data_IF_745775935026
#
_entry.id   IF_745775935026
#
_cell.length_a   1.000
_cell.length_b   1.000
_cell.length_c   1.000
_cell.angle_alpha   90.00
_cell.angle_beta   90.00
_cell.angle_gamma   90.00
#
_symmetry.space_group_name_H-M   'P 1'
#
loop_
_entity.id
_entity.type
_entity.pdbx_description
1 polymer ?
#
# COMPACT_ATOMS: atom_id res chain seq x y z
N UNK A 1 25.43 7.69 -19.66
CA UNK A 1 24.32 8.57 -19.77
C UNK A 1 23.71 8.91 -21.13
N UNK A 2 22.74 8.28 -20.22
CA UNK A 2 21.53 8.20 -21.48
C UNK A 2 21.59 9.94 -22.21
N UNK A 3 21.36 9.13 -23.43
CA UNK A 3 20.87 10.92 -24.10
C UNK A 3 19.94 11.30 -23.77
N UNK A 4 19.84 12.26 -22.84
CA UNK A 4 18.72 12.83 -22.06
C UNK A 4 17.92 13.76 -22.86
N UNK A 5 18.18 14.34 -24.28
CA UNK A 5 17.85 14.87 -24.99
C UNK A 5 16.87 14.05 -25.94
N UNK A 6 16.97 12.70 -26.58
CA UNK A 6 16.33 12.07 -27.34
C UNK A 6 14.90 11.32 -25.90
N UNK A 7 15.59 11.18 -25.12
CA UNK A 7 14.17 10.84 -24.19
C UNK A 7 13.45 11.90 -23.34
N UNK A 8 13.76 13.41 -23.59
CA UNK A 8 12.98 14.36 -23.75
C UNK A 8 11.85 14.73 -24.98
N UNK A 9 13.08 14.44 -25.56
CA UNK A 9 11.56 14.46 -27.29
C UNK A 9 11.00 13.42 -27.18
N UNK A 10 11.28 12.37 -26.88
CA UNK A 10 10.05 11.20 -26.40
C UNK A 10 8.76 11.75 -25.73
N UNK A 11 9.33 12.19 -24.14
CA UNK A 11 8.10 12.81 -23.57
C UNK A 11 7.09 13.97 -24.32
N UNK A 12 7.90 15.04 -24.90
CA UNK A 12 7.65 15.85 -25.82
C UNK A 12 6.76 15.53 -26.54
N UNK A 13 6.57 13.98 -27.29
CA UNK A 13 6.06 13.49 -28.03
C UNK A 13 4.82 13.34 -27.52
N UNK A 14 4.82 12.60 -26.79
CA UNK A 14 3.65 11.79 -25.82
C UNK A 14 2.71 13.21 -25.07
N UNK A 15 2.99 13.70 -24.94
CA UNK A 15 2.52 15.64 -24.46
C UNK A 15 1.97 15.76 -25.14
N UNK A 16 2.10 16.08 -26.54
CA UNK A 16 1.64 16.07 -28.41
C UNK A 16 0.22 15.28 -28.16
N UNK A 17 0.59 14.20 -27.86
CA UNK A 17 -0.76 12.98 -27.96
C UNK A 17 -1.56 12.97 -26.84
N UNK A 18 -1.18 12.93 -25.91
CA UNK A 18 -2.06 12.61 -24.98
C UNK A 18 -2.33 13.71 -24.08
N UNK A 19 -1.77 14.83 -24.24
CA UNK A 19 -1.97 16.42 -23.58
C UNK A 19 -1.93 16.28 -22.62
N UNK A 20 -1.59 15.38 -21.30
CA UNK A 20 -1.51 15.65 -20.18
C UNK A 20 0.22 13.87 -19.55
N UNK A 21 0.72 14.91 -19.39
CA UNK A 21 2.10 13.17 -19.30
C UNK A 21 2.20 13.59 -17.48
N UNK A 22 2.49 12.08 -16.86
CA UNK A 22 3.31 12.00 -15.24
C UNK A 22 4.52 11.07 -15.64
N UNK A 23 5.58 12.29 -14.98
CA UNK A 23 6.82 11.34 -14.83
C UNK A 23 7.35 11.49 -13.51
N UNK A 24 7.37 10.22 -13.20
CA UNK A 24 8.00 10.15 -12.10
C UNK A 24 9.51 10.62 -12.10
N UNK A 25 10.15 11.33 -11.09
CA UNK A 25 11.47 11.87 -11.22
C UNK A 25 12.40 11.65 -10.12
N UNK A 26 12.61 10.95 -8.97
CA UNK A 26 12.55 11.07 -7.61
C UNK A 26 14.19 10.57 -8.11
N UNK A 27 14.86 10.10 -6.31
CA UNK A 27 16.21 10.02 -6.55
C UNK A 27 16.61 9.75 -7.16
N UNK A 28 16.24 8.18 -8.01
CA UNK A 28 16.91 7.42 -8.93
C UNK A 28 17.02 8.39 -10.20
N UNK A 29 16.51 9.35 -10.15
CA UNK A 29 16.34 9.86 -12.00
C UNK A 29 16.65 11.31 -11.29
N UNK A 30 17.30 12.00 -10.38
CA UNK A 30 17.55 13.01 -9.89
C UNK A 30 18.12 14.01 -11.19
N UNK A 31 19.45 13.44 -12.06
CA UNK A 31 20.07 13.89 -13.14
C UNK A 31 19.15 13.73 -13.97
N UNK A 32 18.42 13.09 -14.49
CA UNK A 32 17.53 13.50 -15.54
C UNK A 32 16.21 14.78 -15.61
N UNK A 33 15.86 15.21 -13.82
CA UNK A 33 15.07 16.13 -13.40
C UNK A 33 16.27 17.46 -13.54
N UNK A 34 17.51 17.37 -13.10
CA UNK A 34 18.32 18.66 -13.84
C UNK A 34 18.89 18.87 -14.93
N UNK A 35 18.68 17.71 -15.39
CA UNK A 35 18.86 18.16 -17.40
C UNK A 35 17.09 19.18 -17.79
N UNK A 36 16.22 19.06 -17.39
CA UNK A 36 14.65 19.25 -17.81
C UNK A 36 14.83 20.70 -17.56
N UNK A 37 15.87 21.50 -16.80
CA UNK A 37 15.48 22.52 -16.76
C UNK A 37 16.57 23.48 -17.78
N UNK A 38 17.51 22.64 -18.37
CA UNK A 38 18.09 22.88 -19.59
C UNK A 38 17.36 22.65 -20.86
N UNK A 39 16.67 22.13 -20.87
CA UNK A 39 15.84 22.20 -22.25
C UNK A 39 14.90 23.43 -22.94
N UNK A 40 14.83 23.95 -22.04
CA UNK A 40 14.28 25.48 -22.52
C UNK A 40 12.80 25.79 -22.46
N UNK A 41 12.28 24.47 -21.72
CA UNK A 41 10.60 24.95 -21.30
C UNK A 41 10.21 25.42 -20.13
N UNK A 42 9.15 25.61 -20.54
CA UNK A 42 8.52 26.82 -19.13
C UNK A 42 8.34 25.64 -18.23
N UNK A 43 9.13 25.75 -17.20
CA UNK A 43 9.08 25.21 -16.21
C UNK A 43 8.70 25.92 -15.18
N UNK A 44 7.43 25.34 -14.21
CA UNK A 44 6.99 26.39 -12.86
C UNK A 44 6.64 24.87 -12.08
N UNK A 45 6.88 25.51 -10.26
CA UNK A 45 6.44 24.86 -9.46
C UNK A 45 5.04 24.97 -9.31
N UNK A 46 4.36 23.69 -8.79
CA UNK A 46 3.25 23.61 -8.87
C UNK A 46 2.73 24.72 -7.64
N UNK A 47 3.25 25.31 -6.81
CA UNK A 47 3.02 26.55 -6.39
C UNK A 47 2.73 27.50 -6.87
N UNK A 48 3.28 28.09 -7.51
CA UNK A 48 3.63 28.90 -8.77
C UNK A 48 2.56 29.01 -9.60
N UNK A 49 2.54 27.51 -10.22
CA UNK A 49 1.43 27.32 -10.68
C UNK A 49 -0.01 27.26 -10.76
N UNK A 50 -0.39 27.22 -9.30
CA UNK A 50 -1.76 27.36 -8.73
C UNK A 50 -2.05 28.94 -8.13
N UNK A 51 -0.80 29.91 -8.00
CA UNK A 51 -0.50 30.74 -7.37
C UNK A 51 -0.91 32.14 -8.07
N UNK A 52 -0.89 31.69 -10.05
CA UNK A 52 -0.63 32.36 -10.84
C UNK A 52 0.43 33.38 -11.21
N UNK A 53 1.35 33.42 -10.11
CA UNK A 53 2.27 34.41 -10.31
C UNK A 53 3.66 34.09 -11.33
N UNK A 54 3.57 32.82 -11.89
CA UNK A 54 4.27 32.48 -12.84
C UNK A 54 3.48 32.84 -14.30
N UNK A 55 3.70 33.65 -15.14
CA UNK A 55 3.27 34.37 -16.52
C UNK A 55 3.63 32.62 -17.46
N UNK A 56 2.64 31.47 -17.65
CA UNK A 56 2.78 31.14 -18.62
C UNK A 56 2.81 31.85 -19.54
N UNK A 57 3.80 31.81 -20.63
CA UNK A 57 4.00 32.44 -21.68
C UNK A 57 3.38 31.58 -22.51
N UNK A 58 3.16 31.88 -23.89
CA UNK A 58 2.34 31.62 -25.28
C UNK A 58 2.74 30.38 -25.83
N UNK A 59 3.55 29.83 -24.71
CA UNK A 59 4.71 28.35 -24.45
C UNK A 59 3.13 27.59 -24.68
N UNK A 60 3.15 26.55 -26.05
CA UNK A 60 2.49 25.06 -26.44
C UNK A 60 2.59 24.03 -24.84
N UNK A 61 4.07 23.49 -24.75
CA UNK A 61 4.24 22.70 -23.34
C UNK A 61 4.77 23.25 -22.35
N UNK A 62 3.64 22.83 -21.45
CA UNK A 62 4.39 23.63 -19.90
C UNK A 62 4.95 22.34 -19.26
N UNK A 63 5.61 22.45 -18.10
CA UNK A 63 6.34 21.48 -17.20
C UNK A 63 5.70 22.05 -16.19
N UNK A 64 4.96 21.48 -15.28
CA UNK A 64 4.54 21.54 -13.73
C UNK A 64 5.60 20.55 -12.60
N UNK A 65 6.34 21.17 -12.10
CA UNK A 65 6.85 20.08 -11.06
C UNK A 65 6.75 20.51 -9.24
N UNK A 66 7.36 19.73 -8.45
CA UNK A 66 7.04 19.17 -7.40
C UNK A 66 5.59 18.85 -7.02
N UNK A 67 4.60 18.25 -8.04
CA UNK A 67 3.11 18.04 -7.40
C UNK A 67 2.94 17.27 -6.45
N UNK A 68 4.01 16.59 -5.88
CA UNK A 68 4.25 16.13 -4.19
C UNK A 68 4.19 16.80 -3.36
N UNK A 69 4.18 18.25 -3.26
CA UNK A 69 3.40 19.19 -2.78
C UNK A 69 1.64 19.05 -2.44
N UNK A 70 1.07 18.81 -3.28
CA UNK A 70 -0.09 18.92 -2.62
C UNK A 70 -1.07 17.05 -2.03
N UNK A 71 0.39 16.95 -1.78
CA UNK A 71 0.48 15.77 -0.89
C UNK A 71 0.68 16.13 0.69
N UNK A 72 1.69 16.58 0.59
CA UNK A 72 2.74 17.29 1.96
C UNK A 72 2.05 18.59 2.46
N UNK A 73 1.57 19.53 1.78
CA UNK A 73 0.99 20.60 2.27
C UNK A 73 -0.85 20.44 2.10
N UNK A 74 -1.29 20.55 3.06
CA UNK A 74 -2.64 20.53 3.28
C UNK A 74 -3.35 21.73 2.47
N UNK A 75 -3.05 23.16 2.71
CA UNK A 75 -3.61 23.90 1.59
C UNK A 75 -3.45 23.82 0.26
N UNK A 76 -2.44 22.98 -0.47
CA UNK A 76 -2.43 22.71 -2.04
C UNK A 76 -3.36 21.40 -2.44
N UNK A 77 -4.37 21.58 -2.55
CA UNK A 77 -5.46 20.08 -3.01
C UNK A 77 -4.85 19.78 -4.70
N UNK A 78 -4.89 18.73 -5.03
CA UNK A 78 -4.60 18.20 -5.98
C UNK A 78 -6.42 18.15 -7.35
N UNK A 79 -7.16 18.73 -6.55
CA UNK A 79 -8.51 18.90 -7.01
C UNK A 79 -8.33 20.23 -7.64
N UNK A 80 -7.67 21.49 -6.96
CA UNK A 80 -7.19 22.80 -7.36
C UNK A 80 -6.28 22.33 -8.95
N UNK A 81 -5.38 22.01 -8.19
CA UNK A 81 -4.06 21.62 -9.68
C UNK A 81 -4.97 21.12 -10.75
N UNK A 82 -6.09 20.45 -10.79
CA UNK A 82 -6.58 19.30 -11.75
C UNK A 82 -7.46 20.54 -12.25
N UNK A 83 -8.04 20.95 -11.53
CA UNK A 83 -9.41 21.82 -12.33
C UNK A 83 -8.81 23.16 -13.18
N UNK A 84 -7.05 23.78 -12.66
CA UNK A 84 -6.51 24.73 -13.71
C UNK A 84 -5.68 24.09 -14.39
N UNK A 85 -5.07 22.89 -14.87
CA UNK A 85 -4.40 21.61 -15.55
C UNK A 85 -5.57 21.35 -16.73
N UNK A 86 -6.90 21.36 -16.38
CA UNK A 86 -8.02 21.05 -17.35
C UNK A 86 -8.16 22.41 -18.16
N UNK A 87 -8.25 23.76 -17.58
CA UNK A 87 -8.74 25.07 -18.54
C UNK A 87 -7.49 25.09 -19.05
N UNK A 88 -6.28 24.67 -18.84
CA UNK A 88 -4.91 25.08 -19.36
C UNK A 88 -5.31 23.94 -21.07
N UNK A 89 -5.48 22.96 -20.73
CA UNK A 89 -5.33 22.08 -21.73
C UNK A 89 -6.65 22.37 -22.37
N UNK A 90 -7.80 21.89 -22.18
CA UNK A 90 -9.18 22.73 -22.84
C UNK A 90 -9.69 24.03 -23.42
N UNK A 91 -8.88 25.16 -22.79
CA UNK A 91 -9.26 26.50 -23.18
C UNK A 91 -8.15 27.11 -23.73
N UNK A 92 -7.04 26.73 -23.66
CA UNK A 92 -5.26 26.98 -23.68
C UNK A 92 -4.55 26.24 -24.81
N UNK A 93 -5.49 25.00 -25.44
CA UNK A 93 -4.78 24.10 -26.41
C UNK A 93 -3.25 23.80 -25.38
N UNK A 94 -2.89 24.17 -24.51
CA UNK A 94 -2.07 23.53 -23.75
C UNK A 94 -1.39 22.27 -23.55
N UNK A 95 -0.17 21.28 -23.48
CA UNK A 95 0.26 20.45 -23.20
C UNK A 95 1.14 20.58 -21.78
N UNK A 96 0.55 19.31 -21.21
CA UNK A 96 1.23 19.57 -19.48
C UNK A 96 2.29 18.31 -19.50
N UNK A 97 3.42 18.62 -18.35
CA UNK A 97 3.97 17.36 -18.18
C UNK A 97 3.85 17.53 -16.88
N UNK A 98 3.63 16.63 -15.95
CA UNK A 98 3.42 16.86 -14.13
C UNK A 98 4.53 15.89 -13.76
N UNK A 99 5.38 16.46 -13.10
CA UNK A 99 6.56 15.99 -12.92
C UNK A 99 6.29 15.90 -11.12
N UNK A 100 6.73 14.62 -10.51
CA UNK A 100 6.89 14.47 -8.86
C UNK A 100 8.26 13.63 -8.07
N UNK A 101 8.70 13.77 -7.38
CA UNK A 101 9.68 13.22 -6.60
C UNK A 101 8.94 11.50 -6.51
N UNK A 102 7.46 11.80 -5.90
CA UNK A 102 6.64 10.70 -5.70
C UNK A 102 6.19 9.08 -6.71
N UNK A 103 5.79 8.61 -6.81
CA UNK A 103 5.78 7.60 -7.27
C UNK A 103 3.91 7.67 -7.03
N UNK A 104 3.69 7.47 -8.48
CA UNK A 104 1.68 8.32 -8.79
C UNK A 104 0.74 7.51 -7.75
N UNK A 105 1.30 6.13 -7.35
CA UNK A 105 0.75 5.16 -6.36
C UNK A 105 0.72 6.10 -4.84
N UNK A 106 1.68 6.69 -4.72
CA UNK A 106 2.02 7.56 -3.33
C UNK A 106 0.36 9.12 -3.36
N UNK A 107 -0.27 9.30 -3.99
CA UNK A 107 -1.33 9.89 -4.17
C UNK A 107 -2.48 9.80 -4.03
N UNK A 108 -3.37 10.40 -3.12
CA UNK A 108 -4.56 9.82 -2.54
C UNK A 108 -5.59 9.76 -3.66
N UNK A 109 -6.07 8.62 -4.19
CA UNK A 109 -6.78 8.40 -5.16
C UNK A 109 -8.41 9.54 -4.24
N UNK A 110 -8.81 10.03 -5.80
CA UNK A 110 -9.84 11.09 -5.43
C UNK A 110 -10.73 10.20 -6.14
N UNK A 111 -12.15 10.45 -5.82
CA UNK A 111 -13.45 10.03 -6.21
C UNK A 111 -14.20 10.35 -7.09
N UNK A 112 -14.48 9.92 -8.69
CA UNK A 112 -14.77 10.96 -9.52
C UNK A 112 -14.22 10.98 -10.82
N UNK A 113 -12.66 11.99 -10.32
CA UNK A 113 -11.74 12.17 -11.35
C UNK A 113 -10.41 12.25 -10.97
N UNK A 114 -9.60 11.65 -11.24
CA UNK A 114 -8.01 11.63 -10.74
C UNK A 114 -7.57 12.66 -11.88
N UNK A 115 -6.25 13.22 -11.42
CA UNK A 115 -5.44 14.00 -12.82
C UNK A 115 -4.57 12.96 -13.22
N UNK A 116 -3.81 12.56 -11.98
CA UNK A 116 -2.99 11.49 -12.56
C UNK A 116 -3.31 10.10 -12.90
N UNK A 117 -5.05 9.58 -13.00
CA UNK A 117 -5.47 8.62 -13.96
C UNK A 117 -5.76 9.18 -15.15
N UNK A 118 -5.84 10.29 -15.50
CA UNK A 118 -6.09 10.72 -16.70
C UNK A 118 -4.80 11.36 -17.81
N UNK A 119 -3.77 11.37 -16.73
CA UNK A 119 -2.33 11.80 -17.51
C UNK A 119 -1.71 10.17 -17.70
N UNK A 120 -1.00 10.36 -19.23
CA UNK A 120 0.04 9.24 -19.62
C UNK A 120 1.14 9.34 -18.70
N UNK A 121 0.95 7.81 -18.21
CA UNK A 121 2.55 7.56 -17.66
C UNK A 121 3.56 7.41 -18.43
N UNK A 122 4.94 8.21 -18.57
CA UNK A 122 5.83 7.86 -19.40
C UNK A 122 7.00 7.16 -18.29
N UNK A 123 8.15 6.53 -19.01
CA UNK A 123 8.97 6.03 -17.96
C UNK A 123 9.94 6.22 -18.73
N UNK A 124 11.54 6.25 -17.83
CA UNK A 124 12.73 6.83 -18.41
C UNK A 124 12.59 5.15 -18.68
N UNK A 125 13.53 5.08 -19.74
CA UNK A 125 14.12 3.70 -20.67
C UNK A 125 15.63 3.84 -19.89
N UNK A 126 15.85 2.75 -19.70
CA UNK A 126 17.13 2.32 -19.42
C UNK A 126 17.51 1.70 -21.05
N UNK A 127 18.89 1.84 -20.93
CA UNK A 127 19.51 2.11 -22.45
C UNK A 127 20.04 0.66 -22.80
N UNK A 128 19.56 0.04 -21.50
CA UNK A 128 19.86 -1.86 -21.96
C UNK A 128 18.82 -2.46 -23.22
N UNK A 129 18.15 -1.36 -24.13
CA UNK A 129 17.88 -1.86 -25.00
C UNK A 129 18.61 -1.86 -26.69
N UNK A 130 19.95 -1.54 -26.45
CA UNK A 130 20.73 -1.00 -27.40
C UNK A 130 21.49 -2.84 -27.48
N UNK A 131 21.31 -4.21 -27.00
CA UNK A 131 21.68 -4.97 -27.82
C UNK A 131 23.26 -5.05 -27.36
N UNK A 132 23.69 -4.92 -26.17
CA UNK A 132 24.68 -5.14 -25.63
C UNK A 132 24.85 -6.09 -24.52
N UNK A 133 25.12 -7.33 -24.39
CA UNK A 133 24.69 -8.16 -23.23
C UNK A 133 25.38 -7.61 -22.34
N UNK A 134 24.93 -7.65 -21.24
CA UNK A 134 25.92 -7.29 -20.02
C UNK A 134 26.68 -8.41 -19.09
N UNK A 135 27.99 -7.79 -19.24
CA UNK A 135 28.36 -8.34 -18.30
C UNK A 135 27.95 -8.91 -16.74
N UNK A 136 28.27 -10.19 -16.16
CA UNK A 136 26.99 -10.42 -14.99
C UNK A 136 27.35 -9.97 -13.50
N UNK A 137 28.93 -9.02 -13.90
CA UNK A 137 29.15 -8.44 -12.59
C UNK A 137 28.79 -6.88 -12.39
N UNK A 138 28.62 -6.15 -14.07
CA UNK A 138 28.03 -4.92 -13.98
C UNK A 138 26.52 -4.08 -14.34
N UNK A 139 25.34 -4.64 -13.48
CA UNK A 139 24.18 -4.06 -13.45
C UNK A 139 24.34 -2.70 -12.91
N UNK A 140 25.54 -1.66 -12.96
CA UNK A 140 25.01 0.00 -12.64
C UNK A 140 23.88 0.06 -13.90
N UNK A 141 22.36 0.63 -13.23
CA UNK A 141 21.86 1.34 -14.29
C UNK A 141 22.37 2.50 -14.17
N UNK A 142 23.02 2.73 -15.57
CA UNK A 142 24.03 3.91 -15.94
C UNK A 142 24.21 5.46 -15.62
N UNK A 143 22.62 5.77 -15.03
CA UNK A 143 22.44 6.74 -14.34
C UNK A 143 21.85 6.77 -12.31
N UNK A 144 22.35 6.17 -12.19
CA UNK A 144 22.08 5.93 -10.52
C UNK A 144 23.03 7.42 -10.02
N UNK A 145 22.54 8.21 -9.41
CA UNK A 145 23.60 9.22 -8.74
C UNK A 145 24.98 8.54 -7.99
N UNK A 146 25.88 8.99 -8.09
CA UNK A 146 26.77 8.23 -7.50
C UNK A 146 26.66 8.83 -5.80
N UNK A 147 27.02 7.56 -5.42
CA UNK A 147 26.57 7.94 -4.08
C UNK A 147 26.47 6.82 -2.71
N UNK A 148 25.80 6.97 -1.97
CA UNK A 148 25.67 6.12 -0.40
C UNK A 148 24.35 5.12 -1.20
N UNK A 149 24.67 3.87 -1.58
CA UNK A 149 23.72 3.56 -2.50
C UNK A 149 22.66 2.72 -1.51
N UNK A 150 22.88 2.72 -0.63
CA UNK A 150 21.52 2.39 0.85
C UNK A 150 20.77 3.64 1.17
N UNK A 151 21.53 4.84 1.01
CA UNK A 151 20.37 5.74 1.44
C UNK A 151 19.41 6.33 -0.04
N UNK A 152 20.31 6.25 -1.01
CA UNK A 152 19.29 6.05 -2.94
C UNK A 152 18.46 4.78 -2.62
N UNK A 153 18.37 3.85 -1.72
CA UNK A 153 17.17 2.70 -2.44
C UNK A 153 16.49 3.14 -1.15
N UNK A 154 17.04 3.58 0.35
CA UNK A 154 16.03 4.23 1.30
C UNK A 154 14.74 5.58 0.78
N UNK A 155 15.65 6.38 -0.37
CA UNK A 155 15.00 7.40 -0.88
C UNK A 155 13.90 7.13 -1.92
N UNK A 156 14.39 5.68 -2.80
CA UNK A 156 13.25 4.95 -3.33
C UNK A 156 12.30 4.59 -3.09
N UNK A 157 12.62 4.10 -2.11
CA UNK A 157 11.42 2.73 -1.13
C UNK A 157 10.48 4.32 -0.78
N UNK A 158 11.06 5.20 -0.09
CA UNK A 158 10.10 6.77 0.62
C UNK A 158 9.39 7.20 -0.25
N UNK A 159 9.71 7.18 -2.05
CA UNK A 159 9.11 8.00 -2.94
C UNK A 159 7.88 6.98 -3.16
N UNK A 160 7.60 5.85 -2.60
CA UNK A 160 7.01 5.01 -3.31
C UNK A 160 5.28 5.07 -2.28
N UNK A 161 4.24 4.76 -2.17
CA UNK A 161 2.63 4.96 -1.40
C UNK A 161 3.16 4.14 -0.18
N UNK A 162 2.89 4.21 1.04
CA UNK A 162 2.83 3.74 2.10
C UNK A 162 1.91 2.30 1.98
N UNK A 163 1.13 2.01 1.13
CA UNK A 163 0.51 0.60 0.55
C UNK A 163 0.79 0.27 -0.12
N UNK A 164 1.73 0.25 -0.97
CA UNK A 164 3.14 -0.52 -1.91
C UNK A 164 4.22 -1.30 -0.98
N UNK A 165 4.70 -0.10 -0.09
CA UNK A 165 6.01 -0.38 0.84
C UNK A 165 5.12 -1.90 1.49
N UNK A 166 3.88 -1.56 2.01
CA UNK A 166 3.73 -2.58 3.32
C UNK A 166 3.61 -3.84 2.19
N UNK A 167 2.77 -3.86 1.27
CA UNK A 167 2.39 -4.93 0.51
C UNK A 167 3.60 -5.62 0.03
N UNK A 168 5.00 -4.93 -0.69
CA UNK A 168 6.16 -5.45 -0.40
C UNK A 168 6.58 -6.08 0.80
N UNK A 169 6.51 -5.48 1.67
CA UNK A 169 6.98 -6.05 2.84
C UNK A 169 6.01 -7.22 3.25
N UNK A 170 4.94 -6.95 2.92
CA UNK A 170 4.36 -9.14 3.48
C UNK A 170 4.30 -9.91 2.78
N UNK A 171 5.35 -9.46 1.07
CA UNK A 171 5.78 -9.96 0.25
C UNK A 171 6.99 -11.05 0.80
N UNK A 172 7.63 -9.83 1.29
CA UNK A 172 8.98 -10.32 1.82
C UNK A 172 9.46 -10.67 2.65
N UNK A 173 8.24 -10.91 3.96
CA UNK A 173 8.76 -10.96 5.64
C UNK A 173 7.53 -11.88 6.14
N UNK A 174 5.81 -11.94 5.53
CA UNK A 174 5.51 -12.51 5.75
C UNK A 174 5.22 -13.96 5.01
N UNK A 175 5.34 -13.68 3.60
CA UNK A 175 5.15 -14.72 2.91
C UNK A 175 6.52 -15.24 2.63
N UNK A 176 7.36 -14.66 2.89
CA UNK A 176 9.09 -15.51 3.17
C UNK A 176 9.63 -15.88 1.44
N UNK A 177 8.99 -14.34 0.66
CA UNK A 177 9.45 -15.02 -1.12
C UNK A 177 10.60 -14.25 -1.12
N UNK A 178 11.44 -15.28 -2.53
CA UNK A 178 12.12 -14.65 -3.08
C UNK A 178 12.24 -13.46 -3.94
N UNK A 179 13.22 -13.01 -4.16
CA UNK A 179 13.01 -11.87 -5.48
C UNK A 179 11.98 -11.93 -6.31
N UNK A 180 12.53 -13.20 -7.57
CA UNK A 180 11.33 -13.54 -8.48
C UNK A 180 10.25 -13.34 -8.09
N UNK A 181 9.90 -14.64 -7.27
CA UNK A 181 8.63 -14.91 -6.70
C UNK A 181 7.72 -13.47 -5.82
N UNK A 182 8.43 -12.35 -5.36
CA UNK A 182 8.31 -11.04 -4.93
C UNK A 182 7.61 -10.27 -5.85
N UNK A 183 8.13 -10.27 -7.52
CA UNK A 183 7.74 -9.80 -8.56
C UNK A 183 6.64 -10.39 -9.30
N UNK A 184 6.23 -11.14 -9.11
CA UNK A 184 5.10 -12.33 -9.50
C UNK A 184 3.77 -12.16 -8.78
N UNK A 185 4.40 -11.56 -7.31
CA UNK A 185 3.21 -11.31 -6.77
C UNK A 185 2.56 -9.86 -6.45
N UNK A 186 3.35 -8.90 -7.22
CA UNK A 186 3.32 -7.94 -6.93
C UNK A 186 1.92 -7.54 -7.55
N UNK A 187 0.86 -5.94 -7.21
CA UNK A 187 0.02 -6.08 -8.05
C UNK A 187 0.48 -4.51 -9.12
N UNK A 188 -0.31 -5.03 -10.26
CA UNK A 188 0.56 -4.18 -11.55
C UNK A 188 0.58 -2.33 -10.50
N UNK A 189 -0.09 -1.93 -9.66
CA UNK A 189 0.37 -0.60 -9.44
C UNK A 189 1.64 -0.53 -8.32
N UNK A 190 1.86 -1.73 -8.19
CA UNK A 190 3.68 -1.98 -7.28
C UNK A 190 3.99 -2.05 -8.73
N UNK A 191 3.96 -2.95 -9.20
CA UNK A 191 4.92 -2.93 -9.91
C UNK A 191 5.32 -1.43 -10.85
N UNK A 192 4.16 -1.05 -11.54
CA UNK A 192 3.98 0.46 -12.27
C UNK A 192 5.17 1.31 -11.38
N UNK A 193 4.68 1.59 -9.44
CA UNK A 193 5.62 2.30 -8.48
C UNK A 193 7.11 1.80 -8.54
N UNK A 194 7.12 0.71 -8.83
CA UNK A 194 8.44 0.59 -8.62
C UNK A 194 9.59 0.57 -9.94
N UNK A 195 9.19 0.02 -11.37
CA UNK A 195 9.47 0.66 -12.53
C UNK A 195 9.87 2.51 -12.66
N UNK A 196 8.58 2.99 -12.36
CA UNK A 196 8.89 4.25 -12.15
C UNK A 196 10.07 4.99 -11.12
N UNK A 197 10.55 4.38 -10.19
CA UNK A 197 11.26 4.52 -9.18
C UNK A 197 12.78 3.88 -9.83
N UNK A 198 12.91 3.09 -10.67
CA UNK A 198 13.78 2.61 -11.39
C UNK A 198 14.11 1.46 -10.18
N UNK A 199 13.66 0.32 -9.81
CA UNK A 199 13.51 -0.29 -8.68
C UNK A 199 13.62 -1.85 -9.88
N UNK A 200 12.53 -1.65 -10.71
CA UNK A 200 12.16 -2.59 -11.87
C UNK A 200 12.74 -1.96 -13.30
N UNK A 201 12.87 -3.13 -14.10
CA UNK A 201 12.81 -2.73 -15.60
C UNK A 201 11.90 -3.87 -15.91
N UNK A 202 11.54 -3.25 -17.44
CA UNK A 202 10.26 -4.12 -18.01
C UNK A 202 11.17 -4.20 -19.37
N UNK A 203 11.98 -5.21 -19.56
CA UNK A 203 12.42 -5.50 -21.02
C UNK A 203 11.64 -5.81 -22.22
N UNK A 204 11.58 -5.77 -23.54
CA UNK A 204 10.98 -6.06 -24.43
C UNK A 204 10.10 -8.01 -24.24
N UNK A 205 10.46 -8.58 -23.33
CA UNK A 205 10.30 -9.48 -23.38
C UNK A 205 8.54 -9.41 -22.29
N UNK A 206 8.36 -7.90 -21.72
CA UNK A 206 7.32 -8.10 -20.90
C UNK A 206 7.29 -8.28 -19.71
N UNK A 207 8.20 -9.06 -18.94
CA UNK A 207 8.28 -9.44 -18.13
C UNK A 207 9.00 -8.20 -16.83
N UNK A 208 8.63 -7.96 -15.81
CA UNK A 208 9.14 -7.05 -15.22
C UNK A 208 10.57 -7.86 -14.27
N UNK A 209 11.39 -7.49 -13.91
CA UNK A 209 12.81 -7.87 -13.35
C UNK A 209 13.40 -6.69 -12.97
N UNK A 210 14.26 -7.35 -11.18
CA UNK A 210 14.66 -6.05 -10.32
C UNK A 210 16.06 -6.05 -10.61
N UNK A 211 15.79 -4.62 -11.02
CA UNK A 211 17.11 -3.91 -11.80
C UNK A 211 18.37 -3.87 -10.48
N UNK A 212 18.16 -4.22 -9.17
CA UNK A 212 19.07 -4.46 -7.87
C UNK A 212 18.74 -5.93 -7.45
N UNK A 213 18.99 -6.98 -8.39
CA UNK A 213 18.78 -8.01 -8.02
C UNK A 213 19.79 -8.62 -7.21
N UNK A 214 21.08 -8.06 -7.72
CA UNK A 214 22.61 -8.72 -6.59
C UNK A 214 22.31 -7.65 -5.27
N UNK A 215 22.01 -6.64 -4.94
CA UNK A 215 21.57 -5.48 -3.87
C UNK A 215 20.20 -5.96 -3.02
N UNK A 216 19.43 -7.57 -3.13
CA UNK A 216 18.03 -7.51 -2.84
C UNK A 216 18.30 -7.64 -1.63
N UNK A 217 19.32 -7.91 -0.01
CA UNK A 217 19.58 -7.52 1.19
C UNK A 217 19.38 -6.36 1.06
N UNK A 218 20.25 -5.51 0.57
CA UNK A 218 19.69 -3.78 0.91
C UNK A 218 18.88 -3.02 1.19
N UNK A 219 18.38 -3.74 -0.29
CA UNK A 219 16.79 -3.49 -0.75
C UNK A 219 15.48 -3.63 0.33
N UNK A 220 16.20 -4.77 1.19
CA UNK A 220 14.95 -5.98 2.15
C UNK A 220 15.27 -4.68 3.50
N UNK A 221 16.52 -4.22 3.58
CA UNK A 221 17.04 -3.21 4.44
C UNK A 221 15.93 -1.60 4.68
N UNK A 222 16.38 -1.78 3.39
CA UNK A 222 15.67 -0.05 2.78
C UNK A 222 14.08 -0.18 3.31
N UNK A 223 13.19 -1.36 2.79
CA UNK A 223 11.86 -1.59 3.09
C UNK A 223 11.86 -1.61 4.84
N UNK A 224 12.15 -2.35 5.06
CA UNK A 224 11.84 -2.14 7.06
C UNK A 224 12.03 -0.65 7.32
N UNK A 225 13.26 -0.02 6.69
CA UNK A 225 13.36 1.17 7.38
C UNK A 225 12.44 2.38 7.12
N UNK A 226 12.03 1.84 6.22
CA UNK A 226 10.64 2.88 5.49
C UNK A 226 9.53 2.90 5.98
N UNK A 227 9.07 1.56 5.90
CA UNK A 227 7.81 0.53 6.76
C UNK A 227 8.09 1.11 8.45
N UNK A 228 9.28 1.53 9.26
CA UNK A 228 9.30 1.87 10.10
C UNK A 228 9.28 3.45 10.68
N UNK A 229 9.49 4.29 9.62
CA UNK A 229 9.32 5.43 9.31
C UNK A 229 8.31 6.37 9.62
N UNK A 230 6.65 5.53 8.75
CA UNK A 230 5.55 5.89 8.91
C UNK A 230 4.70 5.92 10.06
N UNK A 231 4.85 7.05 10.60
CA UNK A 231 3.76 7.72 11.72
C UNK A 231 2.12 7.65 11.71
N UNK A 232 1.97 7.81 10.59
CA UNK A 232 0.43 7.78 9.82
C UNK A 232 -0.21 6.72 9.82
N UNK A 233 -1.29 6.69 10.88
CA UNK A 233 -2.29 5.65 10.18
C UNK A 233 -2.67 5.41 8.93
N UNK A 234 -2.56 3.87 8.09
CA UNK A 234 -3.30 3.76 7.10
C UNK A 234 -4.44 4.36 7.15
N UNK A 235 -5.09 4.89 5.59
CA UNK A 235 -6.86 5.37 5.39
C UNK A 235 -7.74 4.12 5.87
N UNK A 236 -6.94 2.73 5.65
CA UNK A 236 -7.66 1.26 5.59
C UNK A 236 -7.67 0.99 6.74
N UNK A 237 -7.04 1.54 8.16
CA UNK A 237 -7.29 1.54 9.50
C UNK A 237 -8.28 0.96 9.73
N UNK A 238 -9.05 1.98 9.59
CA UNK A 238 -10.85 2.21 10.02
C UNK A 238 -11.39 1.28 9.71
N UNK A 239 -11.80 1.11 8.31
CA UNK A 239 -12.09 -0.30 7.83
C UNK A 239 -11.98 -0.90 7.91
N UNK A 240 -10.73 -1.90 8.20
CA UNK A 240 -10.69 -3.00 8.64
C UNK A 240 -10.93 -3.16 10.13
N UNK A 241 -10.46 -2.11 10.63
CA UNK A 241 -11.02 -2.46 12.13
C UNK A 241 -12.34 -2.31 12.45
N UNK A 242 -13.60 -1.81 11.80
CA UNK A 242 -14.85 -1.81 11.65
C UNK A 242 -15.39 -3.20 11.56
N UNK A 243 -14.78 -3.90 10.59
CA UNK A 243 -15.01 -4.61 9.85
C UNK A 243 -14.58 -6.25 10.53
N UNK A 244 -13.31 -5.95 11.43
CA UNK A 244 -13.09 -6.93 12.19
C UNK A 244 -13.78 -7.09 13.52
N UNK A 245 -14.27 -5.73 13.97
CA UNK A 245 -15.05 -5.47 15.25
C UNK A 245 -16.27 -6.66 14.78
N UNK A 246 -16.88 -6.22 13.91
CA UNK A 246 -18.24 -6.56 13.29
C UNK A 246 -18.18 -8.59 13.65
N UNK A 247 -17.07 -8.78 12.84
CA UNK A 247 -16.88 -10.77 12.55
C UNK A 247 -16.50 -11.07 14.07
N UNK A 248 -16.09 -10.19 14.56
CA UNK A 248 -15.83 -11.02 16.02
C UNK A 248 -17.21 -10.72 16.98
N UNK A 249 -17.97 -9.89 16.59
CA UNK A 249 -18.94 -10.22 17.88
C UNK A 249 -19.96 -10.95 17.28
N UNK A 250 -20.50 -11.13 15.98
CA UNK A 250 -20.53 -12.19 15.22
C UNK A 250 -20.71 -13.69 15.58
N UNK A 251 -19.38 -14.17 15.74
CA UNK A 251 -18.36 -15.13 15.85
C UNK A 251 -18.86 -15.63 17.24
N UNK A 252 -18.34 -14.57 18.04
CA UNK A 252 -19.01 -14.44 19.91
C UNK A 252 -20.40 -14.72 20.19
N UNK A 253 -21.16 -14.28 19.18
CA UNK A 253 -22.66 -14.16 19.59
C UNK A 253 -23.30 -15.68 18.89
N UNK A 254 -22.43 -15.89 17.94
CA UNK A 254 -23.13 -17.56 17.39
C UNK A 254 -22.33 -18.64 18.32
N UNK A 255 -21.37 -18.65 18.84
CA UNK A 255 -20.62 -19.72 19.92
C UNK A 255 -21.18 -19.33 21.19
N UNK A 256 -21.94 -18.21 21.81
CA UNK A 256 -22.97 -17.97 23.24
C UNK A 256 -23.80 -18.85 22.67
N UNK A 257 -24.61 -18.59 21.70
CA UNK A 257 -25.85 -19.02 21.28
C UNK A 257 -26.04 -20.61 21.41
N UNK A 258 -24.84 -21.26 20.60
CA UNK A 258 -24.25 -22.52 20.38
C UNK A 258 -23.90 -23.52 21.91
N UNK A 259 -22.90 -22.52 22.68
CA UNK A 259 -22.37 -22.97 24.02
C UNK A 259 -24.15 -23.07 24.90
N UNK A 260 -24.81 -21.80 25.15
CA UNK A 260 -26.11 -22.13 25.86
C UNK A 260 -26.90 -23.52 25.49
N UNK A 261 -27.04 -23.81 24.25
CA UNK A 261 -28.56 -24.48 23.72
C UNK A 261 -26.98 -25.95 23.87
N UNK A 262 -26.13 -25.89 24.14
CA UNK A 262 -25.34 -27.64 24.30
C UNK A 262 -24.49 -28.22 25.64
N UNK A 263 -24.85 -26.82 26.54
CA UNK A 263 -24.08 -27.28 28.30
C UNK A 263 -25.27 -25.81 29.31
N UNK A 264 -25.79 -25.32 28.51
CA UNK A 264 -27.21 -24.86 29.50
C UNK A 264 -26.49 -23.93 30.41
N UNK A 265 -26.67 -24.16 31.98
CA UNK A 265 -26.24 -22.91 32.78
C UNK A 265 -24.71 -23.33 32.80
N UNK A 266 -24.37 -24.20 32.56
CA UNK A 266 -22.70 -24.62 32.58
C UNK A 266 -22.17 -24.11 31.31
N UNK A 267 -22.30 -23.08 30.17
CA UNK A 267 -21.90 -23.13 28.90
C UNK A 267 -20.67 -21.62 29.11
N UNK A 268 -20.90 -20.91 30.24
CA UNK A 268 -19.65 -20.37 30.43
C UNK A 268 -18.43 -21.28 31.02
N UNK A 269 -18.60 -22.29 31.91
CA UNK A 269 -17.34 -22.67 32.03
C UNK A 269 -16.96 -23.69 30.46
N UNK A 270 -17.82 -24.16 29.76
CA UNK A 270 -17.69 -24.87 29.03
C UNK A 270 -16.83 -23.44 27.42
N UNK A 271 -16.77 -22.34 27.88
CA UNK A 271 -16.43 -21.48 27.07
C UNK A 271 -15.01 -21.14 27.21
N UNK A 272 -14.10 -21.93 27.97
CA UNK A 272 -12.97 -21.92 28.41
C UNK A 272 -12.24 -22.63 27.41
N UNK A 273 -11.46 -22.37 26.10
CA UNK A 273 -10.72 -22.90 25.94
C UNK A 273 -8.91 -21.98 25.39
N UNK A 274 -8.12 -23.13 25.60
CA UNK A 274 -7.23 -22.83 25.16
C UNK A 274 -6.01 -21.84 26.04
N UNK A 275 -7.01 -21.60 27.30
CA UNK A 275 -6.40 -20.58 28.44
C UNK A 275 -6.40 -21.12 29.82
N UNK A 276 -6.01 -21.10 30.62
CA UNK A 276 -6.57 -21.46 31.93
C UNK A 276 -7.96 -20.84 32.33
N UNK A 277 -8.72 -21.07 33.02
CA UNK A 277 -9.76 -20.23 33.72
C UNK A 277 -9.38 -19.12 34.82
N UNK A 278 -8.11 -19.42 35.37
CA UNK A 278 -7.58 -18.57 36.33
C UNK A 278 -7.01 -17.13 35.38
N UNK A 279 -6.58 -17.76 34.33
CA UNK A 279 -5.96 -16.70 33.58
C UNK A 279 -7.03 -15.50 32.35
N UNK A 280 -7.97 -15.98 32.44
CA UNK A 280 -9.15 -15.55 31.78
C UNK A 280 -9.92 -14.85 32.67
N UNK A 281 -10.09 -15.07 34.24
CA UNK A 281 -10.50 -14.43 35.07
C UNK A 281 -9.66 -13.26 35.50
N UNK A 282 -8.00 -13.41 35.62
CA UNK A 282 -6.87 -12.50 35.67
C UNK A 282 -7.08 -11.33 34.48
N UNK A 283 -7.31 -11.91 33.79
CA UNK A 283 -7.26 -10.99 32.38
C UNK A 283 -8.78 -10.02 32.53
N UNK A 284 -9.48 -10.51 32.87
CA UNK A 284 -11.15 -9.59 33.21
C UNK A 284 -11.25 -8.63 34.08
N UNK A 285 -10.44 -9.37 35.34
CA UNK A 285 -10.35 -8.50 37.02
C UNK A 285 -9.50 -7.79 36.79
N UNK A 286 -8.23 -7.41 35.76
CA UNK A 286 -7.33 -5.92 35.58
C UNK A 286 -7.92 -5.32 34.76
N UNK A 287 -9.29 -5.44 34.07
CA UNK A 287 -10.04 -4.42 32.88
C UNK A 287 -11.01 -4.11 33.73
N UNK A 288 -11.91 -5.05 33.77
CA UNK A 288 -13.73 -4.48 33.84
C UNK A 288 -14.95 -5.31 35.17
N UNK A 289 -13.96 -6.97 35.33
CA UNK A 289 -14.29 -7.38 36.18
C UNK A 289 -13.61 -7.42 37.88
N UNK A 290 -13.33 -7.16 38.64
CA UNK A 290 -12.60 -6.68 39.82
C UNK A 290 -12.72 -7.53 40.56
N UNK A 291 -14.24 -8.11 40.67
CA UNK A 291 -14.53 -9.30 41.89
C UNK A 291 -14.92 -10.43 41.42
N UNK A 292 -14.88 -10.72 39.97
CA UNK A 292 -15.39 -11.91 39.68
C UNK A 292 -14.40 -13.04 40.18
N UNK A 293 -14.37 -13.96 40.81
CA UNK A 293 -13.48 -15.13 41.39
C UNK A 293 -13.58 -16.15 40.73
N UNK A 294 -14.47 -16.31 39.57
CA UNK A 294 -14.42 -17.36 39.17
C UNK A 294 -14.75 -17.32 37.42
N UNK A 295 -15.15 -17.96 36.41
CA UNK A 295 -15.58 -17.74 35.06
C UNK A 295 -17.00 -17.66 35.20
N UNK A 296 -17.82 -18.16 36.29
CA UNK A 296 -19.64 -18.04 36.47
C UNK A 296 -19.72 -16.67 36.61
N UNK A 297 -18.72 -16.35 36.87
CA UNK A 297 -18.67 -14.79 37.68
C UNK A 297 -19.02 -13.30 36.47
N UNK A 298 -18.31 -14.07 35.53
CA UNK A 298 -18.17 -13.05 34.36
C UNK A 298 -19.29 -12.98 33.13
N UNK A 299 -20.18 -11.53 33.01
CA UNK A 299 -21.06 -11.38 32.31
C UNK A 299 -20.94 -12.64 31.04
N UNK A 300 -20.39 -12.20 30.34
CA UNK A 300 -19.41 -12.88 29.16
C UNK A 300 -18.31 -13.52 29.38
N UNK A 301 -17.84 -14.86 29.40
CA UNK A 301 -16.54 -15.40 29.59
C UNK A 301 -15.72 -14.98 27.48
N UNK A 302 -16.34 -15.45 26.84
CA UNK A 302 -16.54 -14.97 25.56
C UNK A 302 -15.46 -13.42 24.71
N UNK A 303 -15.74 -12.88 25.60
CA UNK A 303 -14.84 -11.20 25.72
C UNK A 303 -14.04 -11.34 26.07
N UNK A 304 -13.51 -12.27 26.74
CA UNK A 304 -11.79 -12.10 26.98
C UNK A 304 -11.22 -13.48 26.58
N UNK A 305 -11.66 -13.73 25.72
CA UNK A 305 -10.70 -14.96 24.86
C UNK A 305 -10.24 -14.07 23.47
N UNK A 306 -9.35 -14.24 22.89
CA UNK A 306 -8.56 -13.35 21.86
C UNK A 306 -9.33 -14.22 20.35
N UNK A 307 -9.07 -13.59 19.69
CA UNK A 307 -9.66 -14.36 18.34
C UNK A 307 -9.03 -16.03 17.84
N UNK A 308 -7.84 -16.16 18.16
CA UNK A 308 -7.66 -17.34 17.92
C UNK A 308 -7.75 -18.48 19.26
N UNK A 309 -8.53 -18.52 20.40
CA UNK A 309 -8.45 -18.93 21.21
C UNK A 309 -10.40 -18.97 20.95
N UNK A 310 -10.77 -17.92 20.73
CA UNK A 310 -12.29 -17.88 19.91
C UNK A 310 -12.23 -18.94 19.12
N UNK A 311 -11.82 -18.93 17.52
CA UNK A 311 -12.11 -19.42 16.74
C UNK A 311 -11.59 -21.22 16.80
N UNK A 312 -10.67 -21.18 18.03
CA UNK A 312 -10.22 -22.39 18.40
C UNK A 312 -11.74 -23.41 19.40
N UNK A 313 -12.38 -23.10 20.14
CA UNK A 313 -13.23 -23.16 20.42
C UNK A 313 -14.24 -23.94 19.92
N UNK A 314 -14.75 -23.95 18.26
CA UNK A 314 -15.33 -24.77 17.54
C UNK A 314 -15.22 -26.01 18.32
N UNK A 315 -13.86 -26.53 17.51
CA UNK A 315 -13.37 -27.60 17.12
C UNK A 315 -13.26 -28.53 18.53
N UNK A 316 -12.44 -27.52 19.86
CA UNK A 316 -12.67 -28.15 20.95
C UNK A 316 -13.69 -28.80 21.91
N UNK A 317 -14.83 -27.69 21.37
CA UNK A 317 -16.34 -27.85 21.78
C UNK A 317 -17.17 -28.98 21.18
N UNK A 318 -16.47 -29.46 19.83
CA UNK A 318 -17.31 -29.77 19.03
C UNK A 318 -18.73 -29.47 18.67
N UNK A 319 -18.56 -27.37 18.43
CA UNK A 319 -19.96 -26.59 18.21
C UNK A 319 -20.85 -26.90 16.76
N UNK A 320 -19.65 -27.87 15.78
CA UNK A 320 -20.58 -27.98 14.56
C UNK A 320 -20.06 -27.42 13.63
N UNK A 321 -20.93 -26.88 12.43
CA UNK A 321 -20.35 -26.10 11.39
C UNK A 321 -20.60 -24.70 11.88
N UNK A 322 -21.40 -24.22 12.70
CA UNK A 322 -22.64 -23.37 12.81
C UNK A 322 -22.70 -22.29 11.98
N UNK A 323 -23.40 -22.55 10.90
CA UNK A 323 -24.17 -22.01 9.66
C UNK A 323 -22.76 -21.77 8.75
N UNK A 324 -21.42 -22.15 8.90
CA UNK A 324 -20.56 -21.70 8.00
C UNK A 324 -19.53 -22.81 7.99
N UNK A 325 -19.47 -23.70 6.34
CA UNK A 325 -18.77 -25.24 6.38
C UNK A 325 -17.29 -25.31 6.79
N UNK A 326 -16.72 -26.42 7.31
CA UNK A 326 -15.58 -26.65 7.84
C UNK A 326 -14.41 -26.07 7.62
N UNK A 327 -13.98 -25.85 5.99
CA UNK A 327 -12.93 -25.27 5.59
C UNK A 327 -12.88 -23.90 5.63
N UNK A 328 -14.17 -23.44 5.04
CA UNK A 328 -14.49 -21.96 5.60
C UNK A 328 -14.02 -21.72 6.83
N UNK A 329 -14.07 -21.69 7.85
CA UNK A 329 -13.54 -21.97 9.29
C UNK A 329 -11.98 -21.39 8.91
N UNK A 330 -11.46 -22.55 8.55
CA UNK A 330 -9.83 -22.54 8.78
C UNK A 330 -9.65 -21.21 7.43
N UNK A 331 -10.16 -21.40 6.51
CA UNK A 331 -9.65 -20.09 5.60
C UNK A 331 -10.10 -18.76 6.47
N UNK A 332 -11.02 -18.70 7.02
CA UNK A 332 -11.38 -17.27 7.88
C UNK A 332 -10.37 -17.40 8.76
N UNK A 333 -9.49 -18.09 9.09
CA UNK A 333 -8.69 -18.21 10.83
C UNK A 333 -7.47 -17.51 10.01
N UNK A 334 -7.59 -18.79 9.08
CA UNK A 334 -5.92 -18.07 8.13
C UNK A 334 -5.68 -16.66 7.58
N UNK A 335 -6.67 -16.31 7.40
CA UNK A 335 -6.64 -14.95 6.53
C UNK A 335 -6.89 -13.93 7.55
N UNK A 336 -7.75 -13.89 8.31
CA UNK A 336 -8.11 -12.74 9.20
C UNK A 336 -7.21 -13.07 10.55
N UNK A 337 -6.76 -13.96 11.13
CA UNK A 337 -5.71 -13.61 12.24
C UNK A 337 -4.70 -13.01 11.72
N UNK A 338 -4.02 -12.76 10.87
CA UNK A 338 -2.58 -12.49 10.67
C UNK A 338 -2.84 -10.68 10.67
N UNK A 339 -4.55 -10.61 10.08
CA UNK A 339 -4.69 -8.73 9.94
C UNK A 339 -4.91 -8.29 11.24
N UNK A 340 -5.67 -9.18 12.16
CA UNK A 340 -5.88 -8.75 13.74
C UNK A 340 -4.70 -8.50 14.43
N UNK A 341 -3.68 -9.45 13.72
CA UNK A 341 -2.21 -8.88 14.68
C UNK A 341 -1.46 -8.18 14.24
N UNK A 342 -1.74 -7.60 12.97
CA UNK A 342 -1.01 -6.86 13.05
C UNK A 342 -1.19 -5.11 13.33
N UNK A 343 -2.91 -5.48 13.00
CA UNK A 343 -3.62 -4.02 14.25
C UNK A 343 -3.41 -4.02 15.08
N UNK A 344 -3.59 -5.07 16.06
CA UNK A 344 -3.08 -5.39 17.74
C UNK A 344 -1.73 -5.01 17.85
N UNK A 345 -0.72 -5.07 17.36
CA UNK A 345 0.59 -4.55 17.09
C UNK A 345 1.23 -3.35 16.02
N UNK A 346 -0.15 -2.36 16.36
CA UNK A 346 -0.07 -1.04 15.33
C UNK A 346 0.91 -1.61 13.70
N UNK A 347 1.21 -2.13 13.55
CA UNK A 347 1.00 -2.64 12.04
C UNK A 347 0.69 -1.78 10.96
N UNK A 348 1.06 -1.31 10.07
CA UNK A 348 0.53 -0.63 8.98
C UNK A 348 -0.15 -1.82 8.69
N UNK A 349 -1.96 -1.64 7.87
CA UNK A 349 -2.70 -2.31 7.19
C UNK A 349 -3.03 -1.53 6.07
N UNK A 350 -3.20 -2.03 4.91
CA UNK A 350 -2.79 -2.51 3.38
C UNK A 350 -4.47 -2.22 3.18
N UNK A 351 -4.77 -1.50 1.66
CA UNK A 351 -6.32 -2.28 0.88
C UNK A 351 -6.61 -3.42 0.79
N UNK A 352 -5.63 -4.32 0.88
CA UNK A 352 -5.92 -5.95 0.69
C UNK A 352 -6.46 -6.68 2.09
N UNK A 353 -6.24 -6.16 2.99
CA UNK A 353 -6.62 -6.24 4.47
C UNK A 353 -8.02 -6.08 4.13
N UNK A 354 -7.97 -4.37 4.14
CA UNK A 354 -9.24 -4.05 4.36
C UNK A 354 -10.50 -4.84 3.58
N UNK A 355 -10.32 -5.21 2.07
CA UNK A 355 -10.93 -5.71 1.60
C UNK A 355 -11.02 -7.17 1.79
N UNK A 356 -9.81 -7.67 2.01
CA UNK A 356 -10.31 -9.26 2.58
C UNK A 356 -11.21 -9.20 4.18
N UNK A 357 -10.90 -8.61 4.76
CA UNK A 357 -11.83 -8.31 6.37
C UNK A 357 -13.13 -8.03 5.82
N UNK A 358 -13.47 -6.92 4.79
CA UNK A 358 -14.60 -6.43 4.28
C UNK A 358 -15.76 -7.70 3.43
N UNK A 359 -14.96 -8.63 2.81
CA UNK A 359 -15.39 -10.18 2.34
C UNK A 359 -15.80 -10.97 3.32
N UNK A 360 -15.10 -11.32 4.02
CA UNK A 360 -15.31 -12.17 5.33
C UNK A 360 -16.48 -11.42 6.10
N UNK A 361 -17.01 -10.15 6.80
CA UNK A 361 -18.05 -9.21 6.82
C UNK A 361 -19.28 -10.19 6.57
N UNK A 362 -19.15 -9.65 4.76
CA UNK A 362 -20.45 -10.16 3.97
C UNK A 362 -20.54 -11.62 4.10
N UNK A 363 -19.67 -12.38 3.82
CA UNK A 363 -19.78 -14.34 4.69
C UNK A 363 -20.40 -14.43 5.83
N UNK A 364 -19.72 -14.05 6.64
CA UNK A 364 -20.07 -13.77 8.03
C UNK A 364 -21.79 -13.27 8.59
N UNK A 365 -21.95 -11.84 7.63
CA UNK A 365 -23.84 -11.75 7.97
C UNK A 365 -24.43 -12.45 7.15
N UNK A 366 -24.08 -13.53 5.87
CA UNK A 366 -24.89 -13.95 5.18
C UNK A 366 -25.27 -15.57 5.83
N UNK A 367 -23.89 -15.82 7.06
CA UNK A 367 -24.28 -17.29 6.98
C UNK A 367 -24.35 -17.16 8.96
N UNK A 368 -23.93 -16.25 9.18
CA UNK A 368 -23.79 -16.27 11.11
C UNK A 368 -25.45 -15.36 11.57
N UNK A 369 -26.35 -14.97 10.70
CA UNK A 369 -27.55 -14.23 11.28
C UNK A 369 -28.42 -15.20 11.03
#
# INVERSE_FOLDING_TARGET
>A
MTDTTSWFDGVARDARRYSIVFLHLGAAFASCRADLESTGAALVTVDDYLDGTSGCGEESLLIIDQIERCIENKKLRLGDLRSRVMTDVDENSKRIVLISSRARSAFPRTIGSDLLTNAKHCFIKSDSDQGTSPAENSISHPDWPAGDLEQLLIQCVNELSTGTVVDIGSLIWDLGLSPNETIENLTPVDVEALRSSGLIEVVDSGKPSWTISSRWKMFRSAVATAASTHATSSEWLSDAFVDLWFIERQVRNVFRTALIAKYANNWRSASVNGVSEEELVARAKRDAAPRAERVEDLRDPLEWLTTSELLDLREARSLGELGIEAFLWTKMRNEILPIRNRIAHMRIVSERDALTVSTWRKIVQKKLQ
#
